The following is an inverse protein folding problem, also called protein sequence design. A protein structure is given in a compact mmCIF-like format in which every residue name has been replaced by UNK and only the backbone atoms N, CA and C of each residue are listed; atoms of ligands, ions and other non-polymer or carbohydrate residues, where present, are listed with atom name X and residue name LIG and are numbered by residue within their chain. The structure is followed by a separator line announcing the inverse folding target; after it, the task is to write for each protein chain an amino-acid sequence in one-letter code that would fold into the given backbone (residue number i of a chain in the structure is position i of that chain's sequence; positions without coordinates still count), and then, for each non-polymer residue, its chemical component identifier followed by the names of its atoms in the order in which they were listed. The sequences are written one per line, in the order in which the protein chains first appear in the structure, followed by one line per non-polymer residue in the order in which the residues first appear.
data_IF_949747277625
#
_entry.id   IF_949747277625
#
_cell.length_a   1.000
_cell.length_b   1.000
_cell.length_c   1.000
_cell.angle_alpha   90.00
_cell.angle_beta   90.00
_cell.angle_gamma   90.00
#
_symmetry.space_group_name_H-M   'P 1'
#
loop_
_entity.id
_entity.type
_entity.pdbx_description
1 polymer ?
#
# COMPACT_ATOMS: atom_id res chain seq x y z
N UNK A 1 -3.69 -22.15 -26.31
CA UNK A 1 -3.31 -21.40 -25.17
C UNK A 1 -2.99 -19.88 -26.35
N UNK A 2 -2.19 -19.89 -27.24
CA UNK A 2 -1.46 -19.00 -28.12
C UNK A 2 -2.93 -18.31 -28.62
N UNK A 3 -4.28 -18.69 -29.19
CA UNK A 3 -5.43 -18.10 -29.55
C UNK A 3 -5.51 -17.06 -28.52
N UNK A 4 -6.43 -17.34 -26.85
CA UNK A 4 -5.89 -16.86 -26.13
C UNK A 4 -5.02 -15.45 -25.79
N UNK A 5 -3.96 -15.46 -25.67
CA UNK A 5 -3.32 -14.80 -25.59
C UNK A 5 -3.37 -13.64 -26.73
N UNK A 6 -3.16 -14.02 -28.34
CA UNK A 6 -3.78 -13.38 -29.32
C UNK A 6 -4.37 -12.33 -29.31
N UNK A 7 -6.07 -13.00 -28.35
CA UNK A 7 -6.98 -11.94 -28.16
C UNK A 7 -6.49 -11.21 -26.95
N UNK A 8 -5.97 -11.46 -25.83
CA UNK A 8 -5.62 -10.66 -24.94
C UNK A 8 -4.52 -9.47 -25.36
N UNK A 9 -3.80 -9.95 -26.54
CA UNK A 9 -2.91 -8.81 -27.15
C UNK A 9 -3.68 -7.83 -27.52
N UNK A 10 -4.36 -8.23 -28.35
CA UNK A 10 -5.62 -6.77 -29.22
C UNK A 10 -6.31 -6.31 -28.17
N UNK A 11 -6.95 -7.10 -27.37
CA UNK A 11 -7.62 -6.18 -26.29
C UNK A 11 -6.80 -5.57 -25.55
N UNK A 12 -5.39 -5.23 -25.20
CA UNK A 12 -4.49 -4.65 -24.74
C UNK A 12 -4.37 -3.83 -26.03
N UNK A 13 -3.48 -3.99 -26.88
CA UNK A 13 -3.83 -2.63 -28.05
C UNK A 13 -4.99 -1.93 -27.89
N UNK A 14 -6.05 -2.19 -27.70
CA UNK A 14 -6.98 -1.38 -28.30
C UNK A 14 -6.98 -0.17 -26.67
N UNK A 15 -6.75 -0.64 -26.02
CA UNK A 15 -6.98 -0.26 -24.29
C UNK A 15 -5.90 1.43 -24.89
N UNK A 16 -4.60 0.81 -24.87
CA UNK A 16 -3.42 1.57 -25.11
C UNK A 16 -3.90 2.64 -25.68
N UNK A 17 -4.63 2.29 -27.25
CA UNK A 17 -5.26 3.17 -28.16
C UNK A 17 -5.60 4.23 -27.58
N UNK A 18 -6.91 3.90 -26.87
CA UNK A 18 -7.69 4.75 -26.40
C UNK A 18 -6.81 5.48 -24.80
N UNK A 19 -6.51 5.26 -24.40
CA UNK A 19 -5.21 5.55 -23.24
C UNK A 19 -4.48 6.98 -23.98
N UNK A 20 -4.18 6.50 -24.71
CA UNK A 20 -3.35 7.64 -26.11
C UNK A 20 -4.32 8.53 -26.39
N UNK A 21 -5.65 8.28 -26.69
CA UNK A 21 -6.61 9.41 -26.76
C UNK A 21 -7.05 10.40 -25.55
N UNK A 22 -6.51 10.01 -24.77
CA UNK A 22 -6.78 10.80 -23.56
C UNK A 22 -7.72 9.95 -22.51
N UNK A 23 -8.00 8.23 -22.62
CA UNK A 23 -9.26 7.86 -22.36
C UNK A 23 -8.93 7.31 -21.16
N UNK A 24 -9.01 7.88 -19.60
CA UNK A 24 -7.80 7.29 -18.50
C UNK A 24 -8.91 5.82 -17.89
N UNK A 25 -9.86 6.00 -18.14
CA UNK A 25 -10.95 5.14 -17.46
C UNK A 25 -10.29 3.61 -17.46
N UNK A 26 -9.60 2.90 -16.79
CA UNK A 26 -8.96 1.51 -17.31
C UNK A 26 -9.84 0.44 -16.40
N UNK A 27 -10.68 0.91 -15.86
CA UNK A 27 -11.75 -0.22 -15.04
C UNK A 27 -12.71 0.01 -16.31
N UNK A 28 -13.33 0.80 -17.16
CA UNK A 28 -14.22 0.68 -18.01
C UNK A 28 -13.84 0.42 -19.24
N UNK A 29 -12.62 -0.16 -19.84
CA UNK A 29 -11.82 -0.48 -20.72
C UNK A 29 -11.94 -2.06 -20.83
N UNK A 30 -11.63 -2.67 -19.69
CA UNK A 30 -11.58 -3.63 -18.47
C UNK A 30 -9.93 -4.17 -18.83
N UNK A 31 -9.17 -3.32 -18.48
CA UNK A 31 -7.91 -3.33 -18.48
C UNK A 31 -7.34 -4.38 -16.95
N UNK A 32 -8.36 -4.11 -15.91
CA UNK A 32 -8.11 -5.00 -14.65
C UNK A 32 -8.50 -6.34 -14.71
N UNK A 33 -9.25 -6.86 -16.05
CA UNK A 33 -9.39 -8.26 -16.24
C UNK A 33 -8.09 -9.04 -16.94
N UNK A 34 -7.42 -8.19 -17.71
CA UNK A 34 -6.24 -8.94 -18.68
C UNK A 34 -5.33 -9.13 -17.25
N UNK A 35 -5.54 -7.49 -15.83
CA UNK A 35 -4.08 -7.64 -15.49
C UNK A 35 -4.53 -8.81 -13.91
N UNK A 36 -5.69 -9.28 -13.80
CA UNK A 36 -6.24 -10.36 -12.77
C UNK A 36 -5.81 -11.76 -13.74
N UNK A 37 -5.68 -11.63 -15.33
CA UNK A 37 -5.87 -13.12 -16.24
C UNK A 37 -4.09 -13.29 -15.94
N UNK A 38 -2.98 -11.68 -15.83
CA UNK A 38 -2.01 -12.00 -15.75
C UNK A 38 -1.47 -12.21 -14.10
N UNK A 39 -2.32 -12.10 -13.57
CA UNK A 39 -2.10 -12.53 -12.06
C UNK A 39 -1.50 -13.95 -11.58
N UNK A 40 -3.33 -14.46 -12.50
CA UNK A 40 -3.32 -15.75 -12.04
C UNK A 40 -2.37 -16.81 -12.83
N UNK A 41 -2.16 -16.45 -13.93
CA UNK A 41 -0.81 -16.92 -15.00
C UNK A 41 0.15 -16.38 -15.26
N UNK A 42 1.14 -17.55 -14.47
CA UNK A 42 2.77 -16.61 -14.87
C UNK A 42 2.98 -16.59 -16.26
N UNK A 43 2.69 -17.26 -17.13
CA UNK A 43 2.52 -17.34 -18.40
C UNK A 43 2.65 -15.74 -19.44
N UNK A 44 1.11 -15.53 -18.70
CA UNK A 44 0.82 -13.93 -19.14
C UNK A 44 1.18 -13.20 -18.66
N UNK A 45 1.80 -13.36 -17.39
CA UNK A 45 2.21 -12.09 -16.51
C UNK A 45 3.77 -11.75 -17.40
N UNK A 46 4.57 -13.19 -17.95
CA UNK A 46 5.73 -13.62 -18.86
C UNK A 46 5.81 -12.57 -20.16
N UNK A 47 4.93 -12.30 -20.49
CA UNK A 47 4.25 -12.07 -22.10
C UNK A 47 3.77 -10.67 -22.13
N UNK A 48 2.93 -10.58 -21.19
CA UNK A 48 1.81 -9.11 -21.31
C UNK A 48 2.39 -8.18 -20.09
N UNK A 49 3.05 -8.61 -19.20
CA UNK A 49 3.94 -7.79 -18.10
C UNK A 49 4.09 -6.43 -18.07
N UNK A 50 5.09 -6.37 -19.34
CA UNK A 50 5.40 -5.31 -20.11
C UNK A 50 4.88 -4.16 -20.60
N UNK A 51 4.09 -4.55 -21.50
CA UNK A 51 2.65 -4.11 -21.85
C UNK A 51 1.80 -3.18 -21.05
N UNK A 52 1.50 -4.20 -19.67
CA UNK A 52 0.60 -4.07 -18.70
C UNK A 52 1.30 -2.83 -17.97
N UNK A 53 2.19 -3.04 -17.75
CA UNK A 53 2.96 -2.08 -16.83
C UNK A 53 3.60 -0.58 -17.77
N UNK A 54 3.44 -0.56 -18.81
CA UNK A 54 3.93 0.58 -19.71
C UNK A 54 2.31 1.43 -19.37
N UNK A 55 1.44 1.03 -20.02
CA UNK A 55 -0.10 1.42 -20.07
C UNK A 55 -0.30 2.04 -18.36
N UNK A 56 -0.35 1.21 -17.63
CA UNK A 56 -0.64 1.11 -16.28
C UNK A 56 0.38 2.77 -15.74
N UNK A 57 0.88 2.86 -16.08
CA UNK A 57 2.73 3.77 -15.78
C UNK A 57 2.03 5.13 -16.55
N UNK A 58 1.75 4.85 -17.87
CA UNK A 58 1.17 6.21 -18.85
C UNK A 58 -0.15 6.82 -17.76
N UNK A 59 -1.11 5.93 -17.72
CA UNK A 59 -2.15 6.50 -17.08
C UNK A 59 -1.78 6.99 -15.36
N UNK A 60 -0.88 6.38 -14.66
CA UNK A 60 -0.50 6.94 -13.52
C UNK A 60 0.02 8.60 -13.37
N UNK A 61 0.92 8.29 -14.80
CA UNK A 61 1.79 9.92 -15.08
C UNK A 61 0.66 10.71 -15.44
N UNK A 62 -0.19 10.86 -16.21
CA UNK A 62 -1.08 12.00 -17.17
C UNK A 62 -2.51 11.96 -15.56
N UNK A 63 -2.50 11.02 -14.56
CA UNK A 63 -3.34 12.00 -13.24
C UNK A 63 -3.03 12.25 -12.32
N UNK A 64 -1.32 11.39 -12.12
CA UNK A 64 -1.06 12.21 -10.85
C UNK A 64 0.49 13.44 -11.57
N UNK A 65 0.72 14.69 -10.95
CA UNK A 65 1.28 15.69 -10.88
C UNK A 65 2.47 15.55 -10.09
N UNK A 66 2.50 15.26 -8.64
CA UNK A 66 3.19 15.10 -7.57
C UNK A 66 3.79 13.71 -7.55
N UNK A 67 4.57 13.48 -8.02
CA UNK A 67 5.24 11.99 -7.72
C UNK A 67 6.79 12.28 -7.67
N UNK A 68 7.17 11.58 -6.78
CA UNK A 68 8.85 11.78 -6.50
C UNK A 68 9.85 9.96 -6.34
N UNK A 69 10.82 10.19 -6.99
CA UNK A 69 11.65 8.89 -6.75
C UNK A 69 11.25 8.11 -5.01
N UNK A 70 11.38 7.36 -4.99
CA UNK A 70 10.69 6.17 -4.40
C UNK A 70 11.70 6.28 -3.26
N UNK A 71 13.00 6.31 -3.27
CA UNK A 71 13.98 5.69 -2.38
C UNK A 71 14.29 7.79 -1.31
N UNK A 72 13.88 8.46 -2.34
CA UNK A 72 14.10 9.80 -1.85
C UNK A 72 12.78 9.88 -0.53
N UNK A 73 11.60 9.76 -0.99
CA UNK A 73 10.64 9.48 -0.03
C UNK A 73 10.44 8.40 1.16
N UNK A 74 11.34 7.41 1.07
CA UNK A 74 11.88 6.42 2.19
C UNK A 74 12.79 6.72 2.80
N UNK A 75 13.89 7.99 2.04
CA UNK A 75 14.60 8.06 3.17
C UNK A 75 13.80 9.00 4.05
N UNK A 76 13.33 9.95 3.31
CA UNK A 76 12.52 11.19 4.05
C UNK A 76 11.92 10.79 5.60
N UNK A 77 10.71 9.45 4.74
CA UNK A 77 9.75 9.01 5.90
C UNK A 77 10.46 7.98 7.55
N UNK A 78 11.62 7.74 6.83
CA UNK A 78 12.58 6.68 8.05
C UNK A 78 13.45 8.08 8.37
N UNK A 79 13.83 8.79 7.99
CA UNK A 79 14.58 10.24 8.67
C UNK A 79 13.31 10.75 10.10
N UNK A 80 12.21 10.65 9.63
CA UNK A 80 11.15 11.26 10.50
C UNK A 80 10.29 9.89 11.48
N UNK A 81 10.52 9.23 11.01
CA UNK A 81 10.66 7.25 12.16
C UNK A 81 11.77 7.99 13.25
N UNK A 82 13.01 8.38 12.80
CA UNK A 82 13.87 7.91 13.33
C UNK A 82 14.33 9.54 14.35
N UNK A 83 13.71 10.61 13.60
CA UNK A 83 13.53 12.02 14.59
C UNK A 83 12.44 11.78 15.81
N UNK A 84 11.54 11.60 15.58
CA UNK A 84 10.48 11.09 15.93
C UNK A 84 10.32 10.03 17.30
N UNK A 85 11.43 8.57 17.00
CA UNK A 85 11.91 7.90 17.99
C UNK A 85 12.90 8.81 19.00
N UNK A 86 13.73 9.49 18.21
CA UNK A 86 15.08 10.17 19.57
C UNK A 86 14.34 10.92 20.33
N UNK A 87 13.06 11.91 19.54
CA UNK A 87 12.47 13.16 20.82
C UNK A 87 11.70 12.13 22.11
N UNK A 88 11.74 11.19 21.98
CA UNK A 88 10.43 10.07 23.19
C UNK A 88 12.31 10.50 24.60
N UNK A 89 12.96 10.55 23.82
CA UNK A 89 14.08 10.69 24.98
C UNK A 89 14.69 12.30 25.69
N UNK A 90 14.10 13.13 24.86
CA UNK A 90 14.03 14.76 25.31
C UNK A 90 12.52 14.37 26.00
N UNK A 91 11.76 14.02 26.04
CA UNK A 91 10.72 14.24 27.01
C UNK A 91 10.18 13.21 27.62
N UNK A 92 11.25 12.05 27.84
CA UNK A 92 10.93 11.06 28.81
C UNK A 92 10.98 11.36 30.05
N UNK A 93 11.62 12.45 31.19
CA UNK A 93 11.48 12.77 32.44
C UNK A 93 10.38 13.78 32.64
N UNK A 94 10.00 14.21 31.63
CA UNK A 94 8.46 15.47 31.65
C UNK A 94 7.32 14.45 31.15
N UNK A 95 6.56 14.06 32.92
CA UNK A 95 5.52 13.25 32.10
C UNK A 95 4.02 13.75 31.45
N UNK A 96 4.33 15.28 31.29
CA UNK A 96 3.24 15.90 30.73
C UNK A 96 3.58 16.37 29.35
N UNK A 97 4.69 16.43 28.84
CA UNK A 97 5.62 16.31 27.85
C UNK A 97 5.18 14.99 26.99
N UNK A 98 5.93 13.51 28.48
CA UNK A 98 5.40 12.65 27.20
C UNK A 98 4.02 12.14 26.90
N UNK A 99 3.03 12.67 27.78
CA UNK A 99 1.73 12.37 27.19
C UNK A 99 1.51 12.75 25.93
N UNK A 100 2.04 14.18 26.06
CA UNK A 100 1.65 15.19 24.35
C UNK A 100 2.46 14.40 23.36
N UNK A 101 3.87 13.51 23.45
CA UNK A 101 4.17 12.45 22.33
C UNK A 101 3.93 11.43 22.61
N UNK A 102 3.04 10.65 23.37
CA UNK A 102 2.74 9.04 22.74
C UNK A 102 1.52 9.57 21.11
N UNK A 103 0.54 10.17 21.50
CA UNK A 103 -0.76 10.24 20.73
C UNK A 103 0.14 10.74 19.50
N UNK A 104 0.57 11.58 19.31
CA UNK A 104 1.42 12.44 17.87
C UNK A 104 2.49 11.62 17.41
N UNK A 105 3.13 10.63 18.28
CA UNK A 105 4.24 9.70 17.40
C UNK A 105 3.39 8.31 17.13
N UNK A 106 2.56 7.92 18.13
CA UNK A 106 1.46 6.60 17.43
C UNK A 106 0.92 6.88 15.57
N UNK A 107 0.78 8.24 15.53
CA UNK A 107 -0.05 8.93 14.65
C UNK A 107 1.26 9.12 13.81
N UNK A 108 2.60 10.00 13.97
CA UNK A 108 3.50 9.96 12.75
C UNK A 108 4.35 8.42 12.23
N UNK A 109 4.43 7.88 13.88
CA UNK A 109 5.16 6.54 13.28
C UNK A 109 4.12 5.73 12.53
N UNK A 110 3.12 5.47 12.74
CA UNK A 110 1.90 4.85 12.08
C UNK A 110 2.48 4.60 10.90
N UNK A 111 1.79 6.01 9.90
CA UNK A 111 2.03 6.84 8.91
C UNK A 111 3.06 6.94 8.09
N UNK A 112 4.33 7.18 8.72
CA UNK A 112 5.95 6.65 8.50
C UNK A 112 6.01 5.45 8.16
N UNK A 113 6.34 4.55 8.91
CA UNK A 113 6.18 3.04 8.73
C UNK A 113 5.59 2.48 7.90
N UNK A 114 4.64 2.79 8.14
CA UNK A 114 3.23 1.85 6.37
C UNK A 114 3.88 1.80 5.56
N UNK A 115 4.43 3.13 4.70
CA UNK A 115 5.46 2.91 3.49
C UNK A 115 6.38 2.55 3.41
N UNK A 116 7.30 2.53 4.16
CA UNK A 116 8.78 2.27 4.53
C UNK A 116 8.92 0.53 4.85
N UNK A 117 7.89 0.17 5.41
CA UNK A 117 7.71 -1.52 5.35
C UNK A 117 7.17 -2.15 4.33
N UNK A 118 6.42 -1.50 4.16
CA UNK A 118 5.64 -2.13 2.20
C UNK A 118 7.30 -2.10 1.11
N UNK A 119 7.60 -0.66 1.06
CA UNK A 119 8.77 -0.92 0.11
C UNK A 119 10.23 -2.01 0.76
N UNK A 120 10.43 -1.76 2.04
CA UNK A 120 11.26 -3.46 2.28
C UNK A 120 10.77 -4.25 1.93
N UNK A 121 9.66 -4.79 2.56
CA UNK A 121 9.22 -6.12 2.16
C UNK A 121 8.91 -6.05 0.97
N UNK A 122 8.83 -5.46 -0.50
CA UNK A 122 8.46 -5.57 -1.78
C UNK A 122 9.54 -5.40 -2.64
N UNK A 123 10.81 -5.39 -1.91
CA UNK A 123 12.21 -4.66 -2.52
C UNK A 123 12.97 -6.13 -2.54
N UNK A 124 12.38 -6.73 -1.08
CA UNK A 124 13.10 -8.49 -0.65
C UNK A 124 12.68 -9.27 -1.81
N UNK A 125 11.07 -9.26 -2.10
CA UNK A 125 10.47 -9.99 -3.03
C UNK A 125 10.57 -9.75 -4.51
N UNK A 126 11.50 -8.93 -4.57
CA UNK A 126 12.18 -8.32 -6.07
C UNK A 126 10.68 -7.07 -6.34
N UNK A 127 9.50 -6.93 -6.16
CA UNK A 127 9.20 -6.16 -6.51
C UNK A 127 9.77 -4.69 -6.28
N UNK A 128 9.27 -4.00 -7.21
CA UNK A 128 10.06 -2.65 -7.88
C UNK A 128 8.62 -1.52 -7.76
N UNK A 129 9.43 -0.45 -7.18
CA UNK A 129 8.21 0.49 -7.03
C UNK A 129 8.65 2.27 -8.03
N UNK A 130 7.77 2.23 -8.77
CA UNK A 130 8.11 3.64 -9.76
C UNK A 130 8.08 5.11 -8.88
N UNK A 131 7.47 5.19 -7.79
CA UNK A 131 7.19 6.66 -7.29
C UNK A 131 6.75 6.31 -6.24
N UNK A 132 6.74 6.83 -5.53
CA UNK A 132 6.58 7.91 -3.75
C UNK A 132 5.66 8.79 -4.23
N UNK A 133 3.97 8.57 -4.08
CA UNK A 133 3.25 9.66 -3.81
C UNK A 133 2.27 10.50 -2.86
N UNK A 134 1.78 11.82 -2.70
CA UNK A 134 0.32 11.93 -1.85
C UNK A 134 -0.44 11.66 -1.73
N UNK A 135 -0.98 9.99 -1.43
CA UNK A 135 -2.67 9.78 -1.68
C UNK A 135 -2.92 10.20 -0.55
N UNK A 136 -4.51 11.09 -0.57
CA UNK A 136 -5.70 11.17 0.10
C UNK A 136 -5.79 10.57 1.77
N UNK A 137 -5.65 11.14 2.64
CA UNK A 137 -5.89 10.96 4.10
C UNK A 137 -7.85 10.88 4.09
N UNK A 138 -8.20 9.27 4.40
CA UNK A 138 -9.94 9.50 4.38
C UNK A 138 -10.17 9.21 6.09
N UNK A 139 -9.97 10.42 6.73
CA UNK A 139 -10.87 10.32 8.32
C UNK A 139 -12.24 10.30 8.52
N UNK A 140 -12.91 11.45 7.77
CA UNK A 140 -14.45 11.82 7.64
C UNK A 140 -14.91 11.70 6.05
N UNK A 141 -14.52 11.75 4.85
CA UNK A 141 -15.06 11.71 3.28
C UNK A 141 -14.43 11.87 2.45
N UNK A 142 -15.02 11.04 1.08
CA UNK A 142 -14.58 10.69 0.64
C UNK A 142 -14.94 11.31 -0.96
N UNK A 143 -15.58 12.59 -0.75
CA UNK A 143 -15.95 13.26 -1.47
C UNK A 143 -14.72 14.12 -2.66
N UNK A 144 -14.69 13.90 -4.31
CA UNK A 144 -13.99 14.11 -5.12
C UNK A 144 -13.53 15.50 -5.57
N UNK A 145 -14.39 16.68 -4.60
CA UNK A 145 -13.92 18.17 -4.65
C UNK A 145 -13.54 18.67 -3.43
N UNK A 146 -11.95 18.29 -3.70
CA UNK A 146 -11.13 19.92 -2.70
C UNK A 146 -10.10 19.32 -2.33
N UNK A 147 -9.31 19.28 -1.37
CA UNK A 147 -8.56 19.45 -0.56
C UNK A 147 -7.06 18.60 -0.37
N UNK A 148 -6.37 19.58 0.02
CA UNK A 148 -4.69 18.79 -0.06
C UNK A 148 -4.84 18.07 0.58
N UNK A 149 -4.18 16.68 0.59
CA UNK A 149 -3.76 15.57 1.59
C UNK A 149 -2.64 15.08 1.30
N UNK A 150 -1.96 14.72 2.22
CA UNK A 150 -0.67 14.04 2.34
C UNK A 150 -0.40 13.09 3.37
N UNK A 151 -1.00 11.84 2.54
CA UNK A 151 0.04 10.88 2.95
C UNK A 151 0.34 9.99 1.70
N UNK A 152 1.57 9.22 2.23
CA UNK A 152 2.68 8.71 1.65
C UNK A 152 2.49 7.06 1.13
N UNK A 153 1.88 7.66 -0.71
CA UNK A 153 1.44 5.86 -1.19
C UNK A 153 2.88 5.80 -2.30
N UNK A 154 3.35 4.62 -2.34
CA UNK A 154 4.06 3.38 -3.40
C UNK A 154 2.98 3.31 -4.14
N UNK A 155 3.74 3.80 -5.23
CA UNK A 155 3.24 3.24 -6.75
C UNK A 155 4.11 1.74 -7.42
N UNK A 156 3.58 0.47 -7.50
CA UNK A 156 4.18 -0.54 -8.13
C UNK A 156 4.46 -0.10 -8.98
N UNK A 157 5.43 -0.85 -9.88
CA UNK A 157 6.06 -1.22 -11.11
C UNK A 157 5.28 -2.67 -11.28
N UNK A 158 4.63 -2.59 -12.49
CA UNK A 158 3.36 -4.06 -12.47
C UNK A 158 4.08 -4.95 -13.00
N UNK A 159 5.02 -4.79 -13.56
CA UNK A 159 6.01 -5.88 -14.36
C UNK A 159 6.52 -6.99 -13.57
N UNK A 160 7.32 -6.28 -12.61
CA UNK A 160 7.92 -6.72 -11.63
C UNK A 160 6.85 -7.46 -10.78
N UNK A 161 5.80 -6.48 -10.39
CA UNK A 161 5.03 -7.44 -9.56
C UNK A 161 4.24 -8.25 -9.63
N UNK A 162 4.16 -8.42 -11.61
CA UNK A 162 3.27 -9.39 -11.63
C UNK A 162 3.72 -10.76 -12.01
N UNK A 163 5.54 -10.44 -11.85
CA UNK A 163 6.36 -11.35 -12.06
C UNK A 163 7.16 -12.14 -10.74
N UNK A 164 6.19 -11.48 -9.83
CA UNK A 164 6.60 -12.11 -8.11
C UNK A 164 5.46 -13.22 -7.80
N UNK A 165 5.76 -14.46 -6.88
CA UNK A 165 5.02 -15.42 -6.84
C UNK A 165 3.16 -14.25 -5.65
N UNK A 166 2.38 -14.88 -6.09
CA UNK A 166 1.45 -14.33 -5.12
C UNK A 166 1.66 -14.67 -3.53
N UNK A 167 2.07 -15.29 -2.71
CA UNK A 167 2.26 -15.44 -1.14
C UNK A 167 3.13 -14.44 -0.93
N UNK A 168 4.49 -14.30 -1.85
CA UNK A 168 4.73 -12.90 -1.72
C UNK A 168 4.59 -11.71 -1.77
N UNK A 169 3.41 -11.76 -3.09
CA UNK A 169 2.38 -9.98 -3.13
C UNK A 169 2.13 -9.95 -2.52
N UNK A 170 1.08 -10.79 -1.83
CA UNK A 170 -0.12 -11.01 -0.54
C UNK A 170 0.94 -10.27 0.83
N UNK A 171 1.92 -11.09 1.12
CA UNK A 171 2.75 -9.89 2.01
C UNK A 171 3.07 -8.87 2.34
N UNK A 172 3.66 -8.35 0.93
CA UNK A 172 3.95 -6.77 0.81
C UNK A 172 2.93 -6.11 0.97
N UNK A 173 1.51 -6.51 0.93
CA UNK A 173 0.18 -5.86 0.99
C UNK A 173 0.22 -5.82 2.37
N UNK A 174 0.13 -7.00 2.81
CA UNK A 174 -0.14 -7.06 4.55
C UNK A 174 0.75 -6.15 5.86
N UNK A 175 2.37 -5.91 4.83
CA UNK A 175 3.33 -5.57 5.86
C UNK A 175 3.02 -4.35 6.54
N UNK A 176 2.74 -3.30 5.65
CA UNK A 176 2.68 -2.15 5.93
C UNK A 176 1.36 -2.04 7.11
N UNK A 177 0.14 -2.59 6.47
CA UNK A 177 -0.86 -2.76 7.97
C UNK A 177 -0.24 -3.65 9.12
N UNK A 178 0.26 -4.18 9.13
CA UNK A 178 0.69 -5.00 10.35
C UNK A 178 1.33 -4.37 11.19
N UNK A 179 2.41 -3.57 10.63
CA UNK A 179 3.28 -2.31 11.41
C UNK A 179 2.29 -1.53 11.92
N UNK A 180 1.47 -0.74 11.16
CA UNK A 180 0.43 0.32 11.17
C UNK A 180 -0.07 -0.10 12.86
N UNK A 181 -0.68 -1.51 12.94
CA UNK A 181 -1.80 -2.16 13.91
C UNK A 181 -0.50 -2.25 15.44
N UNK A 182 0.75 -2.45 14.89
CA UNK A 182 1.77 -2.90 16.01
C UNK A 182 1.75 -1.36 16.95
N UNK A 183 2.33 -0.48 15.80
CA UNK A 183 2.64 0.86 16.58
C UNK A 183 1.41 1.40 17.59
N UNK A 184 0.47 1.69 16.47
CA UNK A 184 -0.73 1.78 17.44
C UNK A 184 -1.24 1.39 18.84
N UNK A 185 -0.77 -0.51 18.63
CA UNK A 185 -1.26 -1.15 20.03
C UNK A 185 -0.19 -0.67 21.14
N UNK A 186 0.99 -0.70 20.35
CA UNK A 186 2.36 -0.14 21.15
C UNK A 186 1.83 1.18 21.91
N UNK A 187 1.63 1.79 21.48
CA UNK A 187 1.48 3.30 22.11
C UNK A 187 0.33 3.15 23.10
N UNK A 188 -0.71 2.66 22.64
CA UNK A 188 -1.67 2.79 23.43
C UNK A 188 -1.38 1.61 25.21
N UNK A 189 -0.64 0.64 25.04
CA UNK A 189 -0.30 -0.36 25.92
C UNK A 189 0.61 0.80 26.85
N UNK A 190 1.97 1.00 25.92
CA UNK A 190 2.91 1.89 26.48
C UNK A 190 2.41 2.65 27.46
N UNK A 191 1.53 3.99 26.94
CA UNK A 191 0.93 4.77 27.68
C UNK A 191 0.18 4.47 28.95
N UNK A 192 -0.54 2.82 29.34
CA UNK A 192 -0.78 2.66 30.64
C UNK A 192 -0.02 2.56 31.36
N UNK A 193 1.23 1.61 31.05
CA UNK A 193 2.67 1.27 31.60
C UNK A 193 3.21 2.34 32.11
N UNK A 194 3.33 3.62 31.83
CA UNK A 194 4.14 4.45 32.52
C UNK A 194 3.07 5.37 32.96
N UNK A 195 2.03 5.18 33.62
CA UNK A 195 1.42 5.91 33.55
C UNK A 195 0.74 7.52 33.19
N UNK A 196 1.03 7.34 32.12
CA UNK A 196 0.47 8.87 31.36
C UNK A 196 -0.76 9.59 31.75
N UNK A 197 -0.87 10.82 31.20
CA UNK A 197 -1.73 11.70 31.53
C UNK A 197 -3.31 10.75 30.95
N UNK A 198 -4.08 10.47 31.80
CA UNK A 198 -5.63 10.12 31.40
C UNK A 198 -6.19 10.38 29.89
N UNK A 199 -6.02 11.55 29.66
CA UNK A 199 -6.62 12.18 28.52
C UNK A 199 -5.31 11.39 26.97
N UNK A 200 -4.24 11.56 27.23
CA UNK A 200 -3.06 10.88 26.41
C UNK A 200 -3.54 9.61 26.17
N UNK A 201 -3.90 8.54 27.33
CA UNK A 201 -4.39 6.81 27.47
C UNK A 201 -5.48 6.87 26.67
N UNK A 202 -6.86 8.31 26.71
CA UNK A 202 -7.79 8.11 25.84
C UNK A 202 -7.43 7.73 24.21
N UNK A 203 -6.97 9.30 23.96
CA UNK A 203 -6.08 9.27 23.01
C UNK A 203 -5.57 8.22 21.94
N UNK A 204 -4.50 7.84 22.56
CA UNK A 204 -3.93 6.78 21.89
C UNK A 204 -4.68 5.06 21.65
N UNK A 205 -5.90 5.01 22.69
CA UNK A 205 -6.78 3.99 23.09
C UNK A 205 -7.36 4.18 21.67
N UNK A 206 -8.41 5.54 21.35
CA UNK A 206 -9.14 5.78 20.36
C UNK A 206 -8.39 5.43 18.90
N UNK A 207 -7.32 5.88 18.91
CA UNK A 207 -6.09 5.64 18.01
C UNK A 207 -6.01 4.20 17.91
N UNK A 208 -5.90 3.33 18.50
CA UNK A 208 -5.31 1.95 18.44
C UNK A 208 -6.98 1.34 17.81
N UNK A 209 -8.36 1.74 18.73
CA UNK A 209 -9.55 1.00 18.24
C UNK A 209 -9.85 1.16 16.77
N UNK A 210 -9.79 2.98 16.50
CA UNK A 210 -10.01 3.21 15.45
C UNK A 210 -9.04 2.46 13.77
N UNK A 211 -8.16 2.14 14.58
CA UNK A 211 -6.82 1.55 13.49
C UNK A 211 -7.46 -0.04 13.00
N UNK A 212 -8.03 -0.66 13.91
CA UNK A 212 -8.53 -2.09 14.50
C UNK A 212 -9.74 -1.96 13.47
N UNK A 213 -10.35 -1.03 13.67
CA UNK A 213 -11.77 -1.04 13.04
C UNK A 213 -11.61 -0.58 11.87
N UNK A 214 -10.86 0.21 11.23
CA UNK A 214 -10.55 0.19 9.55
C UNK A 214 -9.97 -0.82 8.99
N UNK A 215 -9.23 -1.65 9.76
CA UNK A 215 -8.68 -2.84 8.98
C UNK A 215 -9.52 -4.34 8.70
N UNK A 216 -10.80 -4.50 10.41
CA UNK A 216 -11.28 -4.91 10.38
C UNK A 216 -12.64 -4.88 9.11
N UNK A 217 -13.82 -3.83 9.30
CA UNK A 217 -14.75 -3.43 8.29
C UNK A 217 -14.17 -2.68 7.20
N UNK A 218 -13.28 -1.92 6.97
CA UNK A 218 -12.53 -1.39 5.80
C UNK A 218 -11.67 -2.08 4.78
N UNK A 219 -11.11 -2.63 5.62
CA UNK A 219 -9.72 -3.34 4.71
C UNK A 219 -9.61 -4.78 3.88
N UNK A 220 -10.68 -5.23 4.80
CA UNK A 220 -11.15 -6.29 4.12
C UNK A 220 -12.05 -6.18 2.59
N UNK A 221 -13.01 -5.56 2.54
CA UNK A 221 -13.61 -4.65 1.29
C UNK A 221 -12.80 -3.68 0.39
N UNK A 222 -11.59 -2.75 0.73
CA UNK A 222 -11.01 -1.89 -0.08
C UNK A 222 -9.18 -1.44 0.22
N UNK A 223 -8.65 -2.15 0.84
CA UNK A 223 -7.30 -1.74 1.12
C UNK A 223 -6.53 -2.91 1.41
N UNK A 224 -5.65 -3.15 2.31
CA UNK A 224 -4.21 -4.02 2.18
C UNK A 224 -4.78 -5.10 2.16
N UNK A 225 -6.22 -5.50 3.07
CA UNK A 225 -6.30 -7.02 3.32
C UNK A 225 -7.21 -7.76 2.51
N UNK A 226 -7.62 -6.68 1.27
CA UNK A 226 -8.46 -7.04 0.14
C UNK A 226 -7.20 -7.35 -1.06
N UNK A 227 -6.61 -6.81 -0.37
CA UNK A 227 -5.28 -7.43 -1.65
C UNK A 227 -4.65 -8.34 -1.23
N UNK A 228 -4.18 -8.45 -0.01
CA UNK A 228 -3.59 -9.83 0.35
C UNK A 228 -4.68 -10.76 0.65
N UNK A 229 -6.39 -10.59 0.82
CA UNK A 229 -6.96 -11.87 0.51
C UNK A 229 -6.96 -12.31 -1.63
N UNK A 230 -7.05 -11.24 -1.79
CA UNK A 230 -6.95 -11.76 -3.65
C UNK A 230 -5.84 -12.42 -4.01
N UNK A 231 -4.45 -11.67 -3.57
CA UNK A 231 -3.16 -12.70 -3.84
C UNK A 231 -3.16 -13.89 -3.43
N UNK A 232 -4.00 -13.62 -2.07
CA UNK A 232 -3.42 -15.09 -1.35
C UNK A 232 -4.87 -16.39 -2.04
N UNK A 233 -5.89 -15.85 -2.37
CA UNK A 233 -6.79 -17.08 -2.77
C UNK A 233 -5.77 -17.36 -4.15
N UNK A 234 -5.32 -16.36 -5.10
CA UNK A 234 -4.22 -16.57 -6.15
C UNK A 234 -3.80 -17.63 -5.89
N UNK A 235 -2.45 -17.34 -4.68
CA UNK A 235 -1.30 -18.41 -3.86
C UNK A 235 -2.06 -19.53 -4.21
N UNK A 236 -3.18 -20.41 -3.58
CA UNK A 236 -3.90 -21.41 -3.25
C UNK A 236 -4.51 -21.87 -5.17
N UNK A 237 -4.39 -20.93 -6.06
CA UNK A 237 -5.02 -21.69 -7.19
C UNK A 237 -3.62 -22.27 -7.59
N UNK A 238 -2.66 -21.79 -7.73
CA UNK A 238 -0.96 -21.85 -8.42
C UNK A 238 -0.66 -23.35 -7.45
N UNK A 239 -0.96 -23.76 -6.10
CA UNK A 239 -0.61 -24.27 -5.69
C UNK A 239 -1.32 -26.10 -6.18
N UNK A 240 -2.65 -26.23 -6.36
CA UNK A 240 -3.32 -27.04 -6.54
C UNK A 240 -3.28 -26.96 -8.01
N UNK A 241 -3.00 -25.98 -9.56
CA UNK A 241 -2.20 -26.36 -10.68
C UNK A 241 -0.61 -26.94 -10.83
N UNK A 242 0.17 -27.21 -10.04
CA UNK A 242 1.51 -27.48 -9.91
C UNK A 242 1.22 -28.89 -9.02
N UNK A 243 0.12 -29.45 -8.48
CA UNK A 243 0.19 -30.54 -8.11
C UNK A 243 -0.79 -31.52 -9.05
N UNK A 244 -1.77 -30.96 -9.84
CA UNK A 244 -1.74 -31.99 -11.13
C UNK A 244 -0.71 -32.52 -11.73
N UNK A 245 -1.23 -33.86 -11.73
CA UNK A 245 -0.31 -34.93 -12.37
C UNK A 245 0.16 -34.51 -13.93
#
# INVERSE_FOLDING_TARGET
MDEHINELIKKLEKIETEVNKGNLKLKSLGFWKIVYEAKVNPYIAKILGKKIAEINKKVFDKRWKWKFRPILGIILLSLISIATIFFYFLVYYDRFLLSIYLPISSFILSASLHPVTQYITGRIFGIKFLYIYPRGIYIFHRSSKGRIKIEPALKLDYYSYLNTPPIKRAIMHASGATVTLLVVIFFFIYSIIINAEIWSIIICGVLAVSYILTDIFYSSKMAAWKHFLEEYKISKLWKNEKDRP
#
